data_IF_743398933157
#
_entry.id   IF_743398933157
#
_cell.length_a   1.000
_cell.length_b   1.000
_cell.length_c   1.000
_cell.angle_alpha   90.00
_cell.angle_beta   90.00
_cell.angle_gamma   90.00
#
_symmetry.space_group_name_H-M   'P 1'
#
loop_
_entity.id
_entity.type
_entity.pdbx_description
1 polymer ?
#
# COMPACT_ATOMS: atom_id res chain seq x y z
N UNK A 1 9.22 45.91 9.44
CA UNK A 1 9.00 45.05 8.44
C UNK A 1 8.37 43.93 9.10
N UNK A 2 7.16 43.55 8.31
CA UNK A 2 6.09 42.76 7.99
C UNK A 2 6.96 41.46 7.52
N UNK A 3 7.22 40.78 8.00
CA UNK A 3 7.23 39.25 7.50
C UNK A 3 5.65 38.29 6.86
N UNK A 4 5.75 38.25 5.37
CA UNK A 4 4.87 37.38 5.00
C UNK A 4 5.24 35.81 5.20
N UNK A 5 4.51 35.16 5.98
CA UNK A 5 4.53 33.94 5.63
C UNK A 5 3.89 32.86 4.32
N UNK A 6 3.99 32.68 3.28
CA UNK A 6 3.43 31.85 2.69
C UNK A 6 3.39 30.73 2.84
N UNK A 7 1.71 29.75 3.22
CA UNK A 7 2.05 28.34 3.45
C UNK A 7 1.51 28.25 1.88
N UNK A 8 1.84 27.64 1.26
CA UNK A 8 1.58 26.79 -0.04
C UNK A 8 0.83 25.74 0.28
N UNK A 9 -0.34 25.38 -0.07
CA UNK A 9 -1.72 24.32 0.20
C UNK A 9 -1.65 24.26 -1.09
N UNK A 10 -1.47 23.27 -1.98
CA UNK A 10 -2.08 22.80 -3.20
C UNK A 10 -3.10 22.73 -3.33
N UNK A 11 -4.00 23.35 -4.62
CA UNK A 11 -5.11 23.57 -5.03
C UNK A 11 -6.31 23.98 -4.12
N UNK A 12 -7.07 24.52 -4.22
CA UNK A 12 -8.54 25.80 -3.76
C UNK A 12 -8.16 26.74 -2.63
N UNK A 13 -7.76 28.16 -3.43
CA UNK A 13 -7.99 29.19 -2.70
C UNK A 13 -6.96 29.76 -1.52
N UNK A 14 -6.27 30.30 -2.48
CA UNK A 14 -5.43 31.55 -1.57
C UNK A 14 -6.45 32.33 -0.45
N UNK A 15 -5.41 31.64 1.06
CA UNK A 15 -6.32 32.16 2.34
C UNK A 15 -5.01 33.05 2.69
N UNK A 16 -4.55 33.94 2.26
CA UNK A 16 -3.40 35.06 3.08
C UNK A 16 -3.48 35.42 4.09
N UNK A 17 -3.30 34.93 5.72
CA UNK A 17 -3.50 35.41 6.84
C UNK A 17 -2.21 36.33 7.15
N UNK A 18 -2.60 37.68 6.83
CA UNK A 18 -2.08 38.60 6.91
C UNK A 18 -1.97 38.80 9.01
N UNK A 19 -0.71 38.46 9.02
CA UNK A 19 -0.69 38.40 10.59
C UNK A 19 0.35 39.77 10.89
N UNK A 20 -0.73 40.81 11.06
CA UNK A 20 0.25 41.81 11.82
C UNK A 20 0.98 41.75 13.07
N UNK A 21 1.81 42.22 13.45
CA UNK A 21 2.33 42.09 14.70
C UNK A 21 2.69 43.31 14.91
N UNK A 22 2.19 43.84 15.70
CA UNK A 22 1.75 45.38 16.45
C UNK A 22 2.96 45.26 17.56
N UNK A 23 4.25 45.82 17.35
CA UNK A 23 5.30 45.68 18.52
C UNK A 23 5.00 46.92 19.74
N UNK A 24 4.21 45.80 20.59
CA UNK A 24 4.31 47.38 21.67
C UNK A 24 4.83 46.00 23.27
N UNK A 25 5.50 46.13 23.72
CA UNK A 25 5.85 46.15 24.76
C UNK A 25 5.39 44.88 25.75
N UNK A 26 6.45 44.56 26.22
CA UNK A 26 5.95 43.25 27.25
C UNK A 26 6.53 41.56 27.38
N UNK A 27 7.65 41.94 28.14
CA UNK A 27 7.98 40.32 28.40
C UNK A 27 7.02 39.20 28.56
N UNK A 28 6.21 39.10 28.97
CA UNK A 28 4.89 38.67 29.13
C UNK A 28 4.18 38.18 28.20
N UNK A 29 4.19 38.43 26.53
CA UNK A 29 3.91 38.11 25.37
C UNK A 29 4.59 37.15 24.86
N UNK A 30 5.51 36.89 25.13
CA UNK A 30 6.50 36.00 24.45
C UNK A 30 6.34 34.37 24.85
N UNK A 31 5.98 34.32 25.38
CA UNK A 31 5.31 33.06 26.61
C UNK A 31 4.27 32.25 26.01
N UNK A 32 3.50 33.34 25.71
CA UNK A 32 2.43 32.90 25.36
C UNK A 32 2.39 32.23 23.57
N UNK A 33 3.04 33.10 23.15
CA UNK A 33 3.36 32.74 21.29
C UNK A 33 4.41 31.21 20.91
N UNK A 34 4.83 31.13 22.34
CA UNK A 34 5.50 29.89 22.52
C UNK A 34 4.60 28.55 22.20
N UNK A 35 3.82 28.40 22.43
CA UNK A 35 2.75 27.21 22.59
C UNK A 35 2.46 27.27 21.11
N UNK A 36 1.92 28.14 20.62
CA UNK A 36 1.33 28.62 19.42
C UNK A 36 2.24 28.39 18.22
N UNK A 37 3.64 28.83 18.01
CA UNK A 37 4.89 28.23 17.38
C UNK A 37 5.27 26.64 17.48
N UNK A 38 5.21 26.43 18.40
CA UNK A 38 5.18 24.79 18.50
C UNK A 38 4.58 23.57 17.89
N UNK A 39 3.24 24.17 17.87
CA UNK A 39 2.08 23.60 17.96
C UNK A 39 2.35 23.70 16.07
N UNK A 40 2.56 24.96 15.12
CA UNK A 40 2.73 25.04 13.99
C UNK A 40 4.00 23.88 13.55
N UNK A 41 4.63 24.20 14.08
CA UNK A 41 6.09 23.21 14.01
C UNK A 41 5.38 21.26 13.78
N UNK A 42 4.61 21.09 14.97
CA UNK A 42 4.00 20.02 14.52
C UNK A 42 3.21 19.42 13.05
N UNK A 43 2.47 20.47 12.90
CA UNK A 43 1.38 20.04 11.74
C UNK A 43 1.98 19.97 10.22
N UNK A 44 3.64 20.50 10.01
CA UNK A 44 3.98 20.46 9.10
C UNK A 44 4.59 18.87 8.80
N UNK A 45 4.84 17.70 9.65
CA UNK A 45 5.70 16.27 9.25
C UNK A 45 4.38 15.72 8.42
N UNK A 46 2.92 16.01 8.45
CA UNK A 46 2.31 14.97 7.68
C UNK A 46 2.48 15.01 6.27
N UNK A 47 2.92 15.87 5.71
CA UNK A 47 2.80 16.06 4.08
C UNK A 47 4.58 15.10 3.74
N UNK A 48 5.12 14.88 4.14
CA UNK A 48 6.35 14.59 3.53
C UNK A 48 5.72 12.56 3.35
N UNK A 49 5.73 11.88 3.90
CA UNK A 49 5.35 10.58 4.12
C UNK A 49 3.93 10.23 2.76
N UNK A 50 3.14 11.10 2.92
CA UNK A 50 1.74 11.15 1.74
C UNK A 50 2.90 11.02 0.20
N UNK A 51 3.65 11.99 0.12
CA UNK A 51 4.52 12.10 -1.14
C UNK A 51 5.52 11.05 -1.40
N UNK A 52 5.63 10.06 -0.15
CA UNK A 52 6.85 9.26 -0.74
C UNK A 52 5.52 8.11 -0.59
N UNK A 53 4.93 8.13 -0.25
CA UNK A 53 3.69 6.93 -0.69
C UNK A 53 3.28 6.94 -1.80
N UNK A 54 3.09 8.17 -2.91
CA UNK A 54 2.56 8.79 -4.00
C UNK A 54 3.99 8.51 -4.68
N UNK A 55 4.68 8.70 -4.64
CA UNK A 55 6.05 8.10 -5.14
C UNK A 55 6.12 6.73 -5.64
N UNK A 56 6.09 6.06 -4.63
CA UNK A 56 5.86 4.85 -4.34
C UNK A 56 5.17 4.28 -5.18
N UNK A 57 3.61 4.94 -5.35
CA UNK A 57 2.01 4.06 -6.28
C UNK A 57 2.97 4.63 -7.57
N UNK A 58 3.72 5.75 -7.84
CA UNK A 58 4.06 6.04 -9.12
C UNK A 58 4.59 4.81 -9.69
N UNK A 59 6.19 4.12 -8.98
CA UNK A 59 6.58 3.39 -9.65
C UNK A 59 6.34 1.96 -9.52
N UNK A 60 4.92 1.93 -9.26
CA UNK A 60 4.19 0.28 -9.23
C UNK A 60 3.34 0.52 -10.56
N UNK A 61 2.41 1.62 -10.80
CA UNK A 61 1.58 2.55 -12.12
C UNK A 61 2.84 1.82 -13.49
N UNK A 62 4.08 2.03 -13.54
CA UNK A 62 4.75 1.37 -14.52
C UNK A 62 5.71 0.14 -14.25
N UNK A 63 5.37 -0.64 -13.35
CA UNK A 63 5.81 -1.75 -12.71
C UNK A 63 5.21 -3.17 -13.90
N UNK A 64 6.04 -3.47 -14.94
CA UNK A 64 5.63 -4.71 -16.15
C UNK A 64 5.61 -5.94 -15.31
N UNK A 65 7.23 -6.50 -14.49
CA UNK A 65 7.15 -7.50 -13.86
C UNK A 65 6.91 -7.63 -12.40
N UNK A 66 6.99 -8.56 -11.81
CA UNK A 66 8.03 -8.85 -10.78
C UNK A 66 7.44 -10.26 -10.35
N UNK A 67 8.72 -10.82 -9.60
CA UNK A 67 8.22 -12.17 -8.83
C UNK A 67 9.08 -11.73 -7.29
N UNK A 68 8.81 -12.87 -6.39
CA UNK A 68 8.46 -12.73 -4.84
C UNK A 68 8.17 -13.60 -4.44
N UNK A 69 8.61 -14.59 -3.35
CA UNK A 69 8.42 -15.72 -2.33
C UNK A 69 6.83 -14.87 -1.44
N UNK A 70 6.35 -15.48 -0.99
CA UNK A 70 4.85 -15.04 -0.21
C UNK A 70 4.68 -15.98 0.94
N UNK A 71 4.49 -15.33 2.21
CA UNK A 71 3.47 -16.60 3.00
C UNK A 71 2.59 -15.87 3.39
N UNK A 72 1.62 -16.51 3.33
CA UNK A 72 -0.25 -16.17 3.16
C UNK A 72 -0.49 -16.98 4.33
N UNK A 73 -1.08 -15.88 5.71
CA UNK A 73 -1.68 -16.62 6.56
C UNK A 73 -2.97 -15.73 6.31
N UNK A 74 -4.40 -17.04 6.46
CA UNK A 74 -5.79 -16.61 6.93
C UNK A 74 -6.79 -17.31 7.40
N UNK A 75 -7.13 -16.54 8.36
CA UNK A 75 -7.69 -17.06 9.74
C UNK A 75 -9.04 -17.28 8.87
N UNK A 76 -8.64 -18.96 10.35
CA UNK A 76 -10.05 -19.60 9.69
C UNK A 76 -10.48 -20.01 11.39
N UNK A 77 -12.12 -19.81 11.77
CA UNK A 77 -12.15 -19.85 12.84
C UNK A 77 -11.25 -19.29 14.30
N UNK A 78 -10.93 -20.04 14.97
CA UNK A 78 -9.84 -20.41 16.08
C UNK A 78 -8.17 -20.48 15.50
N UNK A 79 -8.53 -21.07 14.45
CA UNK A 79 -6.73 -21.78 13.63
C UNK A 79 -6.52 -20.29 12.21
N UNK A 80 -4.97 -20.72 12.32
CA UNK A 80 -4.91 -19.71 11.00
C UNK A 80 -4.09 -20.80 9.76
N UNK A 81 -4.75 -20.34 8.97
CA UNK A 81 -4.13 -21.33 7.49
C UNK A 81 -2.92 -20.70 7.34
N UNK A 82 -1.25 -21.41 7.37
CA UNK A 82 -0.43 -20.23 6.25
C UNK A 82 -0.55 -21.67 5.07
N UNK A 83 0.31 -20.23 4.24
CA UNK A 83 0.21 -21.01 2.56
C UNK A 83 1.83 -20.21 2.06
N UNK A 84 2.57 -20.98 1.73
CA UNK A 84 3.64 -20.41 0.93
C UNK A 84 3.94 -20.59 -0.46
N UNK A 85 3.43 -19.06 -1.17
CA UNK A 85 3.59 -19.09 -2.41
C UNK A 85 4.82 -18.47 -3.41
N UNK A 86 4.97 -18.98 -4.39
CA UNK A 86 5.66 -18.22 -5.36
C UNK A 86 4.93 -17.33 -5.92
N UNK A 87 5.06 -16.58 -6.40
CA UNK A 87 4.73 -15.39 -7.81
C UNK A 87 5.00 -14.43 -8.55
N UNK A 88 4.80 -15.02 -9.80
CA UNK A 88 4.92 -13.99 -10.75
C UNK A 88 4.21 -13.29 -11.86
N UNK A 89 4.53 -11.60 -11.85
CA UNK A 89 3.66 -11.07 -12.85
C UNK A 89 4.21 -10.64 -13.94
N UNK A 90 3.66 -10.32 -14.99
CA UNK A 90 3.99 -10.28 -16.11
C UNK A 90 2.61 -9.42 -16.80
N UNK A 91 2.79 -7.90 -16.92
CA UNK A 91 1.38 -7.21 -17.54
C UNK A 91 0.44 -7.14 -16.40
N UNK A 92 -1.08 -7.65 -17.21
CA UNK A 92 -2.06 -8.17 -16.34
C UNK A 92 -2.62 -9.71 -15.48
N UNK A 93 -1.06 -10.29 -16.13
CA UNK A 93 -0.98 -11.92 -16.02
C UNK A 93 -0.39 -11.99 -14.56
N UNK A 94 -1.03 -12.76 -13.59
CA UNK A 94 -0.19 -12.85 -12.01
C UNK A 94 -0.57 -14.27 -12.57
N UNK A 95 0.51 -14.96 -11.85
CA UNK A 95 0.84 -16.88 -11.28
C UNK A 95 1.09 -16.99 -9.96
N UNK A 96 0.67 -17.87 -9.31
CA UNK A 96 0.74 -17.97 -7.96
C UNK A 96 0.91 -19.65 -8.19
N UNK A 97 2.03 -20.30 -7.25
CA UNK A 97 1.91 -21.39 -7.16
C UNK A 97 2.14 -21.61 -5.84
N UNK A 98 1.23 -22.81 -5.14
CA UNK A 98 1.86 -23.36 -3.81
C UNK A 98 3.09 -24.00 -3.66
N UNK A 99 3.96 -23.91 -2.36
CA UNK A 99 4.58 -24.74 -1.99
C UNK A 99 4.60 -25.16 -0.49
N UNK A 100 3.38 -24.46 0.19
CA UNK A 100 3.15 -24.95 1.19
C UNK A 100 2.27 -24.45 1.32
N UNK A 101 1.01 -25.73 1.88
CA UNK A 101 1.03 -27.08 2.75
C UNK A 101 1.76 -27.94 1.78
N UNK A 102 2.43 -28.90 1.90
CA UNK A 102 2.64 -30.28 1.13
C UNK A 102 1.53 -30.61 0.43
N UNK A 103 0.71 -31.13 1.11
CA UNK A 103 -0.78 -31.61 0.16
C UNK A 103 -1.56 -30.23 -0.97
N UNK A 104 -1.21 -29.24 -1.24
CA UNK A 104 -1.84 -28.23 -2.43
C UNK A 104 -0.27 -28.02 -2.49
N UNK A 105 0.83 -28.74 -2.44
CA UNK A 105 2.55 -28.05 -3.64
C UNK A 105 2.18 -28.24 -4.69
N UNK A 106 2.06 -27.49 -5.91
CA UNK A 106 2.37 -27.47 -7.28
C UNK A 106 0.78 -26.97 -7.73
N UNK A 107 0.06 -26.79 -6.97
CA UNK A 107 -1.43 -26.29 -7.18
C UNK A 107 -1.00 -24.69 -7.67
N UNK A 108 -1.25 -24.33 -8.82
CA UNK A 108 -1.05 -22.98 -9.36
C UNK A 108 -2.48 -22.10 -9.99
N UNK A 109 -2.38 -20.77 -9.55
CA UNK A 109 -3.08 -20.64 -10.17
C UNK A 109 -2.95 -18.73 -11.08
N UNK A 110 -3.55 -18.59 -12.03
CA UNK A 110 -2.76 -17.89 -12.96
C UNK A 110 -4.63 -16.44 -12.70
N UNK A 111 -4.30 -15.32 -12.46
CA UNK A 111 -5.23 -14.26 -12.64
C UNK A 111 -5.05 -13.52 -13.82
N UNK A 112 -6.00 -13.33 -14.58
CA UNK A 112 -5.96 -12.63 -15.68
C UNK A 112 -6.76 -11.62 -15.56
N UNK A 113 -6.40 -9.97 -14.94
CA UNK A 113 -7.82 -9.40 -15.01
C UNK A 113 -8.71 -9.97 -13.97
N UNK A 114 -9.99 -10.27 -14.09
CA UNK A 114 -11.11 -10.66 -13.28
C UNK A 114 -10.96 -12.30 -13.06
N UNK A 115 -10.35 -12.98 -14.15
CA UNK A 115 -10.43 -14.71 -14.50
C UNK A 115 -9.61 -14.94 -13.61
N UNK A 116 -9.84 -16.12 -12.99
CA UNK A 116 -9.37 -17.13 -12.59
C UNK A 116 -9.14 -18.38 -12.84
N UNK A 117 -7.45 -18.93 -13.51
CA UNK A 117 -7.64 -20.41 -14.13
C UNK A 117 -6.94 -21.10 -12.92
N UNK A 118 -7.39 -22.21 -12.53
CA UNK A 118 -5.94 -23.06 -11.91
C UNK A 118 -5.64 -24.29 -12.50
N UNK A 119 -4.80 -24.55 -12.10
CA UNK A 119 -3.60 -25.45 -12.68
C UNK A 119 -2.99 -26.74 -11.39
N UNK A 120 -3.06 -27.73 -11.56
CA UNK A 120 -2.79 -28.58 -10.57
C UNK A 120 -2.32 -29.89 -11.73
N UNK A 121 -1.09 -30.52 -11.70
CA UNK A 121 -0.45 -31.28 -12.69
C UNK A 121 -0.62 -30.66 -14.29
N UNK A 122 -1.49 -31.57 -14.93
CA UNK A 122 -2.04 -31.43 -16.25
C UNK A 122 -3.17 -30.87 -15.85
N UNK A 123 -3.88 -30.85 -15.24
CA UNK A 123 -5.41 -30.36 -15.12
C UNK A 123 -5.05 -28.96 -14.99
N UNK A 124 -6.31 -28.15 -15.51
CA UNK A 124 -6.72 -26.78 -16.20
C UNK A 124 -8.08 -26.71 -15.53
N UNK A 125 -8.30 -26.02 -14.81
CA UNK A 125 -9.93 -25.89 -13.88
C UNK A 125 -9.83 -24.41 -14.41
N UNK A 126 -10.67 -23.80 -15.48
CA UNK A 126 -11.30 -22.37 -15.59
C UNK A 126 -12.54 -22.32 -14.36
N UNK A 127 -11.85 -21.38 -13.86
CA UNK A 127 -13.06 -21.26 -12.32
C UNK A 127 -13.84 -19.86 -12.95
N UNK A 128 -13.49 -19.13 -13.95
CA UNK A 128 -14.11 -18.10 -14.52
C UNK A 128 -14.04 -16.91 -13.30
N UNK A 129 -14.75 -16.20 -13.38
CA UNK A 129 -14.35 -14.81 -12.67
C UNK A 129 -14.43 -15.43 -11.19
N UNK A 130 -13.44 -14.20 -10.87
CA UNK A 130 -13.24 -14.46 -9.06
C UNK A 130 -14.06 -14.37 -8.09
N UNK A 131 -14.28 -14.97 -7.55
CA UNK A 131 -15.73 -14.96 -6.51
C UNK A 131 -15.10 -13.82 -5.86
N UNK A 132 -15.86 -12.86 -5.62
CA UNK A 132 -15.33 -11.49 -4.28
C UNK A 132 -15.11 -11.87 -3.04
N UNK A 133 -14.66 -13.04 -3.14
CA UNK A 133 -13.69 -13.30 -1.60
C UNK A 133 -12.55 -13.50 -1.93
N UNK A 134 -11.96 -12.76 -0.73
CA UNK A 134 -10.24 -12.86 -0.61
C UNK A 134 -9.63 -14.51 0.01
N UNK A 135 -8.62 -14.89 -0.81
CA UNK A 135 -8.52 -16.23 -0.70
C UNK A 135 -6.39 -15.76 -0.55
N UNK A 136 -6.12 -16.93 -0.49
CA UNK A 136 -4.50 -16.94 -0.38
C UNK A 136 -4.10 -17.06 -1.78
N UNK A 137 -4.67 -17.24 -2.65
CA UNK A 137 -4.01 -17.21 -3.97
C UNK A 137 -4.16 -15.93 -4.78
N UNK A 138 -5.21 -15.08 -4.69
CA UNK A 138 -5.71 -13.94 -4.64
C UNK A 138 -5.09 -12.37 -3.91
N UNK A 139 -5.20 -13.04 -2.53
CA UNK A 139 -4.85 -11.25 -1.71
C UNK A 139 -3.63 -10.80 -2.02
N UNK A 140 -2.68 -11.50 -2.96
CA UNK A 140 -1.74 -10.55 -2.82
C UNK A 140 -1.80 -9.57 -4.21
N UNK A 141 -2.02 -10.03 -5.17
CA UNK A 141 -2.95 -9.77 -6.84
C UNK A 141 -3.84 -8.40 -6.37
N UNK A 142 -4.54 -8.84 -5.58
CA UNK A 142 -5.68 -7.84 -5.33
C UNK A 142 -5.04 -6.95 -4.38
N UNK A 143 -3.51 -6.85 -3.74
CA UNK A 143 -3.31 -5.56 -3.28
C UNK A 143 -2.72 -4.69 -4.29
N UNK A 144 -1.63 -5.73 -4.48
CA UNK A 144 -0.38 -4.75 -5.44
C UNK A 144 -0.93 -4.54 -6.69
N UNK A 145 -1.78 -4.97 -7.24
CA UNK A 145 -2.54 -4.40 -8.13
C UNK A 145 -3.70 -3.20 -8.57
N UNK A 146 -3.75 -3.28 -7.56
CA UNK A 146 -5.07 -2.31 -7.12
C UNK A 146 -4.48 -0.72 -6.34
N UNK A 147 -3.32 -1.24 -5.65
CA UNK A 147 -2.23 0.19 -4.88
C UNK A 147 -1.53 0.81 -5.71
N UNK A 148 -1.37 0.57 -7.24
CA UNK A 148 -1.49 2.37 -7.74
C UNK A 148 -2.58 2.82 -8.62
N UNK A 149 -3.86 2.63 -8.17
CA UNK A 149 -4.81 3.18 -8.95
C UNK A 149 -5.63 3.77 -7.60
N UNK A 150 -5.81 3.12 -6.34
CA UNK A 150 -6.57 4.09 -5.76
C UNK A 150 -6.08 5.40 -5.01
N UNK A 151 -6.79 5.71 -3.90
CA UNK A 151 -6.35 6.56 -2.98
C UNK A 151 -5.97 6.19 -1.74
N UNK A 152 -4.76 6.96 -1.20
CA UNK A 152 -4.68 6.59 -0.05
C UNK A 152 -5.66 7.37 1.42
N UNK A 153 -6.19 6.16 1.95
CA UNK A 153 -6.50 7.19 2.98
C UNK A 153 -5.77 7.18 4.29
N UNK A 154 -4.28 6.54 4.49
CA UNK A 154 -3.33 7.58 5.21
C UNK A 154 -1.69 6.55 4.66
N UNK A 155 -0.98 7.16 4.88
CA UNK A 155 0.79 6.54 5.14
C UNK A 155 1.53 7.44 6.48
N UNK A 156 2.13 6.28 6.41
CA UNK A 156 3.40 6.84 7.94
C UNK A 156 4.58 5.38 7.82
N UNK A 157 5.51 6.26 8.50
CA UNK A 157 6.87 5.37 8.80
C UNK A 157 6.41 4.55 10.24
N UNK A 158 6.67 3.20 9.66
CA UNK A 158 6.55 2.06 11.00
C UNK A 158 7.45 0.88 10.96
N UNK A 159 8.41 1.02 11.85
CA UNK A 159 8.76 -0.43 11.68
C UNK A 159 8.78 -1.69 12.29
N UNK A 160 8.69 -2.44 11.15
CA UNK A 160 7.74 -3.97 11.47
C UNK A 160 9.57 -4.28 12.01
N UNK A 161 9.62 -5.79 13.06
CA UNK A 161 10.41 -5.83 13.56
C UNK A 161 11.91 -5.31 13.82
N UNK A 162 12.96 -5.39 12.71
CA UNK A 162 13.86 -4.64 12.84
C UNK A 162 14.25 -3.64 11.17
N UNK A 163 12.96 -4.09 10.43
CA UNK A 163 12.81 -3.27 9.18
C UNK A 163 12.21 -1.94 9.42
N UNK A 164 12.79 -1.01 8.86
CA UNK A 164 12.03 0.58 8.45
C UNK A 164 11.22 0.17 7.04
N UNK A 165 9.93 0.68 7.18
CA UNK A 165 8.57 0.26 6.36
C UNK A 165 7.70 1.82 5.88
N UNK A 166 7.19 2.23 5.08
CA UNK A 166 6.29 3.21 5.06
C UNK A 166 5.37 1.99 5.11
N UNK A 167 4.34 2.52 5.63
CA UNK A 167 3.32 1.78 5.98
C UNK A 167 2.03 2.78 4.92
N UNK A 168 1.20 2.06 4.02
CA UNK A 168 0.23 2.67 3.04
C UNK A 168 -1.35 2.27 3.46
N UNK A 169 -2.32 2.92 3.88
CA UNK A 169 -3.82 2.33 4.15
C UNK A 169 -4.83 2.84 3.06
N UNK A 170 -5.42 1.79 2.42
CA UNK A 170 -6.46 2.27 1.48
C UNK A 170 -7.17 1.50 1.55
N UNK A 171 -8.77 2.36 0.84
CA UNK A 171 -9.65 1.20 0.71
C UNK A 171 -9.95 0.37 -0.39
N UNK A 172 -10.68 -0.93 -0.75
CA UNK A 172 -10.86 -1.37 -1.96
C UNK A 172 -12.70 -1.41 -1.77
N UNK A 173 -13.01 -1.70 -2.81
CA UNK A 173 -15.09 -2.13 -3.22
C UNK A 173 -14.73 -3.13 -3.53
N UNK A 174 -15.12 -4.44 -3.31
CA UNK A 174 -15.18 -5.74 -4.36
C UNK A 174 -16.46 -6.05 -3.78
N UNK A 175 -17.50 -6.16 -5.00
CA UNK A 175 -18.30 -7.10 -4.89
C UNK A 175 -19.66 -6.02 -3.42
N UNK A 176 -19.19 -4.60 -3.65
CA UNK A 176 -19.91 -3.93 -2.72
C UNK A 176 -19.81 -3.94 -1.48
N UNK A 177 -18.65 -4.80 -1.05
CA UNK A 177 -17.85 -4.57 0.45
C UNK A 177 -16.98 -3.98 0.50
N UNK A 178 -16.53 -3.68 1.58
CA UNK A 178 -15.51 -2.44 1.48
C UNK A 178 -14.36 -3.17 2.50
N UNK A 179 -13.22 -3.45 1.95
CA UNK A 179 -11.72 -4.10 2.40
C UNK A 179 -10.69 -2.98 2.73
N UNK A 180 -10.57 -2.61 3.52
CA UNK A 180 -9.36 -2.30 4.33
C UNK A 180 -7.85 -2.90 3.88
N UNK A 181 -7.14 -1.97 3.52
CA UNK A 181 -5.89 -2.93 2.92
C UNK A 181 -4.80 -2.17 3.55
N UNK A 182 -3.45 -2.56 3.95
CA UNK A 182 -2.47 -1.86 4.59
C UNK A 182 -1.57 -2.15 3.70
N UNK A 183 -0.69 -1.74 3.12
CA UNK A 183 0.68 -2.27 2.93
C UNK A 183 1.95 -1.63 3.13
N UNK A 184 3.01 -2.63 3.66
CA UNK A 184 4.19 -2.14 4.01
C UNK A 184 5.23 -2.18 3.20
N UNK A 185 5.70 -1.04 2.83
CA UNK A 185 6.79 -1.10 1.85
C UNK A 185 8.21 -0.32 2.10
N UNK A 186 9.29 -1.72 2.16
CA UNK A 186 10.49 -1.30 2.51
C UNK A 186 11.29 0.18 2.03
N UNK A 187 12.29 0.55 2.26
CA UNK A 187 13.43 2.29 1.44
C UNK A 187 13.47 1.29 -0.16
N UNK A 188 13.35 0.52 -0.81
CA UNK A 188 13.56 0.38 -2.03
C UNK A 188 12.44 0.73 -2.92
N UNK A 189 11.20 0.24 -2.13
CA UNK A 189 9.61 0.38 -2.43
C UNK A 189 9.17 -0.89 -2.50
N UNK A 190 9.88 -1.78 -2.08
CA UNK A 190 9.21 -4.14 -2.66
C UNK A 190 8.91 -3.64 -0.99
N UNK A 191 7.55 -4.26 -1.55
CA UNK A 191 6.33 -4.60 -0.11
C UNK A 191 7.40 -5.77 0.88
N UNK A 192 6.91 -5.42 1.86
CA UNK A 192 7.70 -6.32 3.29
C UNK A 192 6.43 -6.88 3.82
N UNK A 193 5.15 -6.12 3.97
CA UNK A 193 4.02 -7.10 4.43
C UNK A 193 2.76 -6.53 4.17
N UNK A 194 1.87 -7.10 4.02
CA UNK A 194 0.04 -6.62 3.57
C UNK A 194 -1.16 -7.29 4.67
N UNK A 195 -1.85 -6.67 4.84
CA UNK A 195 -2.83 -6.77 5.35
C UNK A 195 -4.30 -6.68 4.86
N UNK A 196 -5.00 -7.30 4.57
CA UNK A 196 -6.16 -7.50 4.09
C UNK A 196 -7.39 -7.02 5.46
N UNK A 197 -8.50 -6.66 5.65
CA UNK A 197 -9.12 -6.61 6.87
C UNK A 197 -10.86 -5.97 6.34
N UNK A 198 -11.60 -7.01 6.48
CA UNK A 198 -13.38 -6.53 6.64
C UNK A 198 -13.74 -6.26 7.91
N UNK A 199 -14.46 -5.19 8.35
CA UNK A 199 -15.18 -4.68 9.51
C UNK A 199 -14.44 -5.06 10.15
N UNK A 200 -12.68 -4.16 10.63
CA UNK A 200 -12.23 -4.65 11.23
C UNK A 200 -11.55 -5.44 11.55
N UNK A 201 -11.63 -6.46 11.03
CA UNK A 201 -10.84 -8.25 11.38
C UNK A 201 -10.35 -8.43 10.13
N UNK A 202 -9.07 -8.87 10.50
CA UNK A 202 -7.88 -9.24 9.28
C UNK A 202 -8.20 -10.72 8.57
N UNK A 203 -8.78 -10.73 7.51
CA UNK A 203 -9.25 -11.58 6.40
C UNK A 203 -8.46 -12.50 6.10
N UNK A 204 -6.72 -11.32 5.56
CA UNK A 204 -6.06 -12.18 5.01
C UNK A 204 -4.33 -11.06 5.35
N UNK A 205 -3.29 -11.71 5.74
CA UNK A 205 -2.01 -11.29 5.86
C UNK A 205 -0.81 -12.18 4.81
N UNK A 206 -0.07 -11.25 4.36
CA UNK A 206 0.86 -11.77 3.73
C UNK A 206 2.66 -10.99 4.09
N UNK A 207 3.51 -11.74 4.27
CA UNK A 207 4.71 -11.63 4.51
C UNK A 207 5.75 -12.08 2.92
N UNK A 208 5.96 -10.70 2.63
CA UNK A 208 7.10 -10.91 1.08
C UNK A 208 8.49 -10.89 1.66
N UNK A 209 8.99 -11.55 0.86
CA UNK A 209 10.60 -12.18 0.66
C UNK A 209 10.83 -12.27 -0.89
N UNK A 210 12.11 -12.25 -0.99
CA UNK A 210 12.82 -11.76 -2.36
C UNK A 210 11.93 -11.23 -3.68
N UNK A 211 11.20 -9.93 -3.01
CA UNK A 211 10.88 -9.24 -4.00
C UNK A 211 12.00 -8.87 -5.04
N UNK A 212 11.30 -9.54 -6.35
CA UNK A 212 11.89 -8.85 -7.53
C UNK A 212 11.26 -7.81 -8.50
N UNK A 213 11.75 -6.23 -8.29
CA UNK A 213 11.62 -5.83 -9.34
C UNK A 213 11.91 -6.51 -10.94
N UNK A 214 10.77 -6.41 -11.94
CA UNK A 214 11.20 -6.77 -13.21
C UNK A 214 11.28 -5.51 -13.99
N UNK A 215 10.95 -5.75 -15.31
CA UNK A 215 10.82 -4.38 -16.66
C UNK A 215 10.16 -3.66 -15.53
N UNK A 216 10.31 -2.00 -15.78
CA UNK A 216 10.08 -0.83 -15.74
C UNK A 216 9.67 0.07 -16.85
N UNK A 217 8.91 0.40 -17.44
CA UNK A 217 8.13 1.22 -18.85
C UNK A 217 8.68 2.19 -17.89
N UNK A 218 9.83 3.26 -19.01
CA UNK A 218 10.05 4.61 -19.05
C UNK A 218 9.18 5.35 -19.75
N UNK A 219 8.95 6.59 -18.87
CA UNK A 219 7.98 7.09 -19.19
C UNK A 219 8.29 7.35 -21.02
N UNK A 220 9.38 7.60 -20.98
CA UNK A 220 9.92 8.00 -22.45
C UNK A 220 9.45 7.08 -23.92
N UNK A 221 8.81 5.48 -23.48
CA UNK A 221 8.72 4.71 -24.56
C UNK A 221 7.13 5.20 -24.90
N UNK A 222 6.34 6.00 -24.74
CA UNK A 222 5.14 6.12 -24.82
C UNK A 222 4.89 7.41 -25.77
N UNK A 223 5.89 7.97 -27.06
CA UNK A 223 5.92 8.67 -28.11
C UNK A 223 5.39 8.06 -29.22
#
# INVERSE_FOLDING_TARGET
MPLTVCALKSWNAAACARIEITDKGGDEDMKKIWPAVLCLLILCSCGKEIDRAEAMQEQYKNLTSYETDVRVSVPRGDETLVYALHLSAQGDAVRATVSEPEELAGVGAVLEGDKLTLTFDDLVLDVGTLSPRVSALNCVPLVLQNFPKVYLDSSGAETLGDVDALRADFSLTLSGETLACSLWLGASGAPVYAEIAENDKIIAAAEFTNFIFGDILSPDAAQ
#
